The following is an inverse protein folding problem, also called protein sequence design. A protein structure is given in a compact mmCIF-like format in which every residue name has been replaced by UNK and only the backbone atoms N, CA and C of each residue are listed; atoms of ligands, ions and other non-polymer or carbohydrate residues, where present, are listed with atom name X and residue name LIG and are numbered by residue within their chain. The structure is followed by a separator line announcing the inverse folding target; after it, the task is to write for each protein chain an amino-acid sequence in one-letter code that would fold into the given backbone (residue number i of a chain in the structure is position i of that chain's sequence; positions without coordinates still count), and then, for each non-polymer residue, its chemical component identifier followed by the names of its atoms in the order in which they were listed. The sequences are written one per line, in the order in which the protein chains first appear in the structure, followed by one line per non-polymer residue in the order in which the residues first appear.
data_IF_793248920131
#
_entry.id   IF_793248920131
#
_cell.length_a   1.000
_cell.length_b   1.000
_cell.length_c   1.000
_cell.angle_alpha   90.00
_cell.angle_beta   90.00
_cell.angle_gamma   90.00
#
_symmetry.space_group_name_H-M   'P 1'
#
loop_
_entity.id
_entity.type
_entity.pdbx_description
1 polymer ?
#
# COMPACT_ATOMS: atom_id res chain seq x y z
N UNK A 1 9.30 -0.93 7.34
CA UNK A 1 8.73 -1.53 5.84
C UNK A 1 9.33 -2.68 5.59
N UNK A 2 8.82 -3.74 4.67
CA UNK A 2 9.28 -4.41 3.86
C UNK A 2 9.06 -4.70 2.56
N UNK A 3 9.94 -5.14 1.61
CA UNK A 3 9.87 -5.09 0.39
C UNK A 3 11.05 -5.47 -0.95
N UNK A 4 11.24 -5.57 -1.55
CA UNK A 4 12.31 -5.99 -2.43
C UNK A 4 13.42 -5.28 -2.86
N UNK A 5 14.03 -4.30 -1.89
CA UNK A 5 15.06 -3.11 -2.11
C UNK A 5 15.06 -1.96 -1.51
N UNK A 6 15.38 -0.86 -1.69
CA UNK A 6 15.93 0.58 -0.78
C UNK A 6 14.20 1.44 -1.15
N UNK A 7 13.96 1.57 -0.22
CA UNK A 7 12.51 2.46 -0.26
C UNK A 7 12.51 3.61 -1.66
N UNK A 8 13.88 4.18 -2.05
CA UNK A 8 14.57 5.15 -3.03
C UNK A 8 13.69 4.78 -4.11
N UNK A 9 13.54 3.72 -4.45
CA UNK A 9 13.79 2.89 -5.97
C UNK A 9 12.84 1.97 -5.81
N UNK A 10 11.79 1.41 -4.54
CA UNK A 10 11.05 0.18 -4.82
C UNK A 10 9.82 0.81 -4.14
N UNK A 11 8.51 0.22 -4.66
CA UNK A 11 7.35 0.66 -3.64
C UNK A 11 7.14 -1.18 -2.74
N UNK A 12 7.68 -0.02 -1.37
CA UNK A 12 7.29 -1.04 0.03
C UNK A 12 6.43 -1.26 0.82
N UNK A 13 6.05 -1.98 1.38
CA UNK A 13 5.10 -2.45 2.33
C UNK A 13 5.14 -1.72 3.77
N UNK A 14 4.38 -1.02 4.68
CA UNK A 14 4.25 -0.48 5.79
C UNK A 14 3.72 -1.22 6.64
N UNK A 15 4.38 -2.63 7.31
CA UNK A 15 3.53 -3.31 8.27
C UNK A 15 3.37 -2.31 9.43
N UNK A 16 1.95 -2.20 9.63
CA UNK A 16 1.72 -1.54 11.01
C UNK A 16 1.20 -2.33 12.14
N UNK A 17 1.63 -2.52 13.64
CA UNK A 17 1.29 -3.64 14.49
C UNK A 17 0.78 -2.75 15.72
N UNK A 18 0.18 -3.01 16.01
CA UNK A 18 -0.56 -2.37 17.68
C UNK A 18 -0.56 -3.31 18.70
N UNK A 19 0.18 -2.69 19.85
CA UNK A 19 -0.08 -3.79 20.37
C UNK A 19 -1.61 -3.93 21.12
N UNK A 20 -2.35 -5.16 21.48
CA UNK A 20 -3.40 -5.88 22.22
C UNK A 20 -4.38 -5.60 21.15
N UNK A 21 -4.15 -5.48 20.03
CA UNK A 21 -4.66 -5.98 18.63
C UNK A 21 -4.70 -7.08 18.08
N UNK A 22 -5.31 -7.56 18.16
CA UNK A 22 -5.26 -9.19 17.55
C UNK A 22 -6.03 -9.31 16.40
N UNK A 23 -6.81 -8.60 15.43
CA UNK A 23 -7.18 -8.86 14.21
C UNK A 23 -8.02 -7.72 13.36
N UNK A 24 -8.09 -6.84 12.41
CA UNK A 24 -8.46 -5.94 11.70
C UNK A 24 -9.92 -6.78 10.79
N UNK A 25 -11.08 -5.84 10.59
CA UNK A 25 -12.16 -6.45 9.54
C UNK A 25 -11.71 -5.85 8.14
N UNK A 26 -11.21 -6.32 7.20
CA UNK A 26 -11.31 -6.09 6.33
C UNK A 26 -12.39 -5.74 5.67
N UNK A 27 -12.23 -4.66 4.62
CA UNK A 27 -13.40 -3.92 3.88
C UNK A 27 -13.34 -4.42 2.44
N UNK A 28 -14.03 -3.84 1.41
CA UNK A 28 -14.39 -3.87 -0.08
C UNK A 28 -12.99 -2.71 -0.99
N UNK A 29 -12.25 -2.35 0.16
CA UNK A 29 -11.85 -0.88 -0.13
C UNK A 29 -10.25 -0.87 -1.11
N UNK A 30 -9.21 -2.43 0.07
CA UNK A 30 -8.23 -2.93 -0.99
C UNK A 30 -8.36 -4.27 -1.36
N UNK A 31 -7.93 -4.08 -2.75
CA UNK A 31 -8.36 -5.52 -3.74
C UNK A 31 -7.02 -6.00 -4.02
N UNK A 32 -5.42 -5.68 -3.64
CA UNK A 32 -4.78 -6.41 -3.69
C UNK A 32 -3.63 -6.09 -4.18
N UNK A 33 -2.42 -6.42 -4.14
CA UNK A 33 -1.32 -6.19 -4.57
C UNK A 33 -0.99 -7.13 -5.93
N UNK A 34 -0.77 -6.34 -6.71
CA UNK A 34 0.28 -7.11 -7.95
C UNK A 34 1.63 -7.42 -8.05
N UNK A 35 2.03 -8.52 -8.46
CA UNK A 35 4.01 -8.58 -8.15
C UNK A 35 4.34 -9.44 -9.42
N UNK A 36 5.49 -9.40 -10.00
CA UNK A 36 5.92 -10.38 -11.35
C UNK A 36 7.17 -11.18 -10.59
N UNK A 37 6.69 -12.50 -9.97
CA UNK A 37 7.69 -13.50 -9.20
C UNK A 37 7.10 -14.93 -9.55
N UNK A 38 7.79 -15.23 -10.43
CA UNK A 38 8.25 -16.60 -10.42
C UNK A 38 8.40 -17.35 -8.94
N UNK A 39 9.77 -17.00 -8.77
CA UNK A 39 10.41 -17.63 -7.29
C UNK A 39 9.32 -17.30 -6.18
N UNK A 40 8.15 -16.24 -6.15
CA UNK A 40 7.30 -16.05 -4.97
C UNK A 40 6.64 -16.90 -5.07
N UNK A 41 5.91 -17.40 -6.67
CA UNK A 41 5.09 -18.73 -6.56
C UNK A 41 5.51 -20.04 -6.32
N UNK A 42 7.00 -20.11 -6.45
CA UNK A 42 7.86 -21.61 -6.47
C UNK A 42 7.83 -21.44 -4.87
N UNK A 43 7.94 -20.63 -4.01
CA UNK A 43 8.15 -20.72 -2.64
C UNK A 43 7.04 -20.98 -2.05
N UNK A 44 5.65 -20.25 -2.78
CA UNK A 44 4.01 -20.52 -1.95
C UNK A 44 4.30 -22.24 -2.09
N UNK A 45 4.57 -22.32 -3.23
CA UNK A 45 4.44 -24.11 -4.06
C UNK A 45 4.91 -24.90 -2.66
N UNK A 46 6.19 -24.62 -2.71
CA UNK A 46 7.13 -25.52 -1.70
C UNK A 46 7.24 -25.55 0.02
N UNK A 47 6.27 -24.33 0.61
CA UNK A 47 6.14 -24.20 1.44
C UNK A 47 4.74 -24.29 2.02
N UNK A 48 3.48 -24.80 1.41
CA UNK A 48 2.41 -25.36 0.94
C UNK A 48 1.57 -23.91 1.10
N UNK A 49 1.94 -22.93 0.79
CA UNK A 49 1.15 -21.82 1.18
C UNK A 49 -0.21 -21.75 0.17
N UNK A 50 -1.01 -21.22 0.39
CA UNK A 50 -2.21 -21.24 -0.54
C UNK A 50 -2.07 -20.34 -2.01
N UNK A 51 -2.52 -21.25 -2.83
CA UNK A 51 -2.28 -20.72 -4.18
C UNK A 51 -3.89 -20.97 -4.91
N UNK A 52 -4.24 -19.57 -5.46
CA UNK A 52 -5.53 -20.16 -6.65
C UNK A 52 -4.93 -19.66 -7.77
N UNK A 53 -5.25 -19.99 -8.53
CA UNK A 53 -4.74 -19.72 -10.18
C UNK A 53 -6.41 -19.12 -10.68
N UNK A 54 -6.31 -17.62 -10.69
CA UNK A 54 -7.22 -16.24 -11.09
C UNK A 54 -7.06 -16.19 -12.45
N UNK A 55 -6.53 -16.60 -13.46
CA UNK A 55 -6.07 -16.34 -14.64
C UNK A 55 -5.12 -17.03 -14.77
N UNK A 56 -4.50 -17.33 -16.54
CA UNK A 56 -3.45 -18.21 -16.84
C UNK A 56 -2.41 -17.81 -16.36
N UNK A 57 -1.23 -17.83 -15.55
CA UNK A 57 -0.04 -17.45 -14.79
C UNK A 57 -0.43 -16.68 -13.75
N UNK A 58 -1.61 -16.64 -13.23
CA UNK A 58 -1.70 -15.77 -12.06
C UNK A 58 -2.34 -15.83 -11.08
N UNK A 59 -1.58 -16.19 -9.72
CA UNK A 59 -2.07 -16.59 -8.36
C UNK A 59 -2.70 -15.87 -7.34
N UNK A 60 -4.07 -16.08 -6.90
CA UNK A 60 -4.24 -15.26 -6.16
C UNK A 60 -3.72 -16.12 -4.93
N UNK A 61 -3.21 -15.09 -3.39
CA UNK A 61 -3.17 -15.83 -2.69
C UNK A 61 -3.38 -14.10 -1.47
N UNK A 62 -3.63 -14.72 0.23
CA UNK A 62 -3.80 -14.16 0.97
C UNK A 62 -2.36 -14.42 1.99
N UNK A 63 -1.89 -12.80 2.36
CA UNK A 63 -1.55 -12.58 3.64
C UNK A 63 -2.23 -12.58 4.55
N UNK A 64 -1.53 -13.14 5.83
CA UNK A 64 -2.58 -13.06 7.12
C UNK A 64 -2.89 -11.55 7.42
N UNK A 65 -4.28 -11.97 7.91
CA UNK A 65 -5.44 -11.01 8.10
C UNK A 65 -6.05 -10.77 5.99
N UNK A 66 -5.69 -11.25 5.42
CA UNK A 66 -6.49 -11.48 4.50
C UNK A 66 -6.45 -10.85 3.40
N UNK A 67 -5.20 -10.31 3.30
CA UNK A 67 -5.31 -9.16 2.25
C UNK A 67 -4.42 -10.22 0.69
N UNK A 68 -5.11 -9.22 -0.29
CA UNK A 68 -4.66 -10.39 -1.69
C UNK A 68 -3.34 -9.59 -1.83
N UNK A 69 -3.12 -10.58 -2.62
CA UNK A 69 -1.52 -10.76 -3.41
C UNK A 69 -1.64 -11.69 -4.50
N UNK A 70 -1.57 -11.10 -6.36
CA UNK A 70 -1.79 -11.40 -7.14
C UNK A 70 -0.14 -11.73 -7.11
N UNK A 71 -0.14 -13.00 -7.85
CA UNK A 71 1.62 -13.53 -8.14
C UNK A 71 1.66 -13.93 -9.65
N UNK A 72 2.29 -13.53 -10.25
CA UNK A 72 2.18 -13.41 -12.21
C UNK A 72 3.39 -14.35 -12.22
N UNK A 73 3.00 -15.35 -12.08
CA UNK A 73 4.30 -16.45 -12.72
C UNK A 73 5.53 -16.32 -13.82
N UNK A 74 6.53 -14.94 -14.02
CA UNK A 74 7.28 -14.66 -14.61
C UNK A 74 8.17 -14.09 -13.78
N UNK A 75 9.73 -14.45 -14.42
CA UNK A 75 10.54 -13.56 -14.01
C UNK A 75 10.88 -11.88 -14.74
N UNK A 76 10.72 -11.13 -13.83
CA UNK A 76 11.11 -9.20 -13.89
C UNK A 76 12.32 -9.23 -14.00
N UNK A 77 13.29 -9.04 -14.56
CA UNK A 77 14.77 -8.70 -14.64
C UNK A 77 14.81 -7.74 -14.37
N UNK A 78 15.69 -6.83 -12.83
CA UNK A 78 16.22 -5.80 -12.77
C UNK A 78 15.26 -4.67 -12.57
N UNK A 79 14.25 -4.95 -12.16
CA UNK A 79 12.66 -3.89 -11.84
C UNK A 79 12.18 -4.78 -10.30
N UNK A 80 11.65 -3.70 -9.41
CA UNK A 80 10.77 -4.12 -8.63
C UNK A 80 9.88 -4.61 -9.43
N UNK A 81 9.65 -5.85 -8.40
CA UNK A 81 8.64 -7.10 -8.90
C UNK A 81 7.25 -6.57 -8.53
N UNK A 82 7.24 -5.35 -7.66
CA UNK A 82 5.80 -4.54 -7.09
C UNK A 82 5.50 -3.78 -8.55
N UNK A 83 4.27 -4.30 -9.02
CA UNK A 83 3.68 -3.62 -9.85
C UNK A 83 2.72 -2.74 -9.82
N UNK A 84 1.59 -3.30 -9.18
CA UNK A 84 0.51 -2.10 -9.04
C UNK A 84 -0.23 -2.99 -7.75
N UNK A 85 -0.43 -1.58 -7.06
CA UNK A 85 -2.06 -2.03 -5.70
C UNK A 85 -3.09 -1.56 -6.33
N UNK A 86 -4.24 -1.78 -6.16
CA UNK A 86 -6.04 -1.53 -6.69
C UNK A 86 -6.49 -1.58 -5.70
N UNK A 87 -7.38 -0.58 -5.65
CA UNK A 87 -7.94 -0.11 -4.83
C UNK A 87 -9.73 0.50 -5.66
N UNK A 88 -10.63 -0.13 -4.48
CA UNK A 88 -11.94 -0.41 -5.04
C UNK A 88 -12.57 0.90 -5.05
N UNK A 89 -13.38 1.27 -5.89
CA UNK A 89 -14.01 2.70 -6.20
C UNK A 89 -15.54 2.53 -6.22
N UNK A 90 -16.14 3.46 -5.55
CA UNK A 90 -17.88 3.52 -5.99
C UNK A 90 -17.84 4.21 -7.07
N UNK A 91 -17.24 5.56 -7.57
CA UNK A 91 -17.48 5.79 -9.24
C UNK A 91 -15.82 6.03 -9.93
N UNK A 92 -15.96 4.80 -10.76
CA UNK A 92 -14.69 5.45 -11.37
C UNK A 92 -13.87 7.18 -12.43
N UNK A 93 -15.41 7.15 -12.60
CA UNK A 93 -15.24 8.49 -13.40
C UNK A 93 -14.65 9.41 -12.42
N UNK A 94 -15.33 9.57 -11.18
CA UNK A 94 -15.21 10.70 -10.65
C UNK A 94 -13.70 10.41 -9.68
N UNK A 95 -13.10 9.01 -9.51
CA UNK A 95 -12.16 8.63 -9.11
C UNK A 95 -10.61 8.88 -10.16
N UNK A 96 -11.24 8.39 -10.92
CA UNK A 96 -9.82 9.08 -12.46
C UNK A 96 -10.07 10.75 -12.16
N UNK A 97 -10.94 11.60 -12.02
CA UNK A 97 -11.05 13.19 -12.46
C UNK A 97 -10.05 13.35 -11.22
N UNK A 98 -10.38 12.62 -10.03
CA UNK A 98 -9.63 13.05 -9.08
C UNK A 98 -8.03 12.72 -8.98
N UNK A 99 -7.60 11.49 -9.30
CA UNK A 99 -6.39 10.95 -9.20
C UNK A 99 -5.48 11.34 -10.13
N UNK A 100 -6.04 11.73 -11.79
CA UNK A 100 -5.27 12.08 -12.97
C UNK A 100 -5.40 13.67 -13.02
N UNK A 101 -6.93 14.51 -12.87
CA UNK A 101 -7.17 15.83 -12.56
C UNK A 101 -6.74 16.87 -11.70
N UNK A 102 -6.55 16.12 -10.63
CA UNK A 102 -5.98 16.97 -9.49
C UNK A 102 -4.58 16.59 -9.21
N UNK A 103 -4.26 15.17 -9.39
CA UNK A 103 -2.92 14.52 -8.71
C UNK A 103 -1.75 14.23 -9.17
N UNK A 104 -2.18 14.49 -10.57
CA UNK A 104 -1.14 14.17 -11.89
C UNK A 104 -1.45 13.35 -12.33
N UNK A 105 -1.85 12.33 -11.93
CA UNK A 105 -1.38 10.90 -12.56
C UNK A 105 -1.82 10.31 -13.83
N UNK A 106 -1.23 10.04 -14.61
CA UNK A 106 -0.61 9.62 -16.03
C UNK A 106 -1.71 8.44 -16.00
N UNK A 107 -2.86 8.61 -16.95
CA UNK A 107 -3.78 7.28 -17.32
C UNK A 107 -3.04 6.34 -18.15
N UNK A 108 -2.64 4.89 -17.94
CA UNK A 108 -2.07 3.92 -18.31
C UNK A 108 -3.34 2.89 -19.01
N UNK A 109 -4.17 2.74 -18.50
CA UNK A 109 -5.25 1.94 -19.04
C UNK A 109 -6.51 2.25 -18.65
N UNK A 110 -7.63 2.29 -19.34
CA UNK A 110 -9.07 2.77 -19.38
C UNK A 110 -9.90 1.53 -20.02
N UNK A 111 -10.56 0.88 -19.00
CA UNK A 111 -11.46 -0.34 -19.74
C UNK A 111 -13.02 -0.14 -18.50
N UNK A 112 -13.69 0.31 -20.29
CA UNK A 112 -15.20 1.13 -19.36
C UNK A 112 -16.19 0.15 -18.85
N UNK A 113 -15.60 -1.24 -20.03
CA UNK A 113 -16.67 -2.42 -19.62
C UNK A 113 -16.68 -3.02 -18.16
N UNK A 114 -14.91 -3.37 -17.79
CA UNK A 114 -14.90 -3.95 -16.65
C UNK A 114 -15.04 -2.64 -15.44
N UNK A 115 -14.98 -1.64 -16.06
CA UNK A 115 -15.12 -0.38 -14.63
C UNK A 115 -13.74 -0.20 -14.17
N UNK A 116 -12.62 0.22 -14.75
CA UNK A 116 -11.47 -0.28 -14.58
C UNK A 116 -10.42 0.79 -14.93
N UNK A 117 -8.98 1.46 -13.97
CA UNK A 117 -8.25 2.16 -14.58
C UNK A 117 -6.60 2.18 -14.60
N UNK A 118 -5.86 1.88 -15.10
CA UNK A 118 -4.81 2.10 -14.61
C UNK A 118 -3.65 2.96 -14.60
N UNK A 119 -3.32 3.76 -13.28
CA UNK A 119 -2.88 4.89 -13.50
C UNK A 119 -1.28 4.98 -12.69
N UNK A 120 -0.64 6.28 -12.73
CA UNK A 120 1.11 6.08 -11.95
C UNK A 120 1.54 7.20 -12.68
N UNK A 121 2.48 7.75 -12.18
CA UNK A 121 3.46 8.89 -12.09
C UNK A 121 4.68 8.82 -13.49
N UNK A 122 4.92 7.64 -12.98
CA UNK A 122 5.74 7.15 -14.20
C UNK A 122 6.09 5.82 -14.83
N UNK A 123 6.42 4.78 -15.77
CA UNK A 123 6.31 3.99 -16.54
C UNK A 123 7.40 2.66 -15.40
N UNK A 124 8.16 3.00 -14.75
CA UNK A 124 9.05 2.40 -14.28
C UNK A 124 8.49 2.53 -12.76
N UNK A 125 7.66 3.09 -12.12
CA UNK A 125 6.69 3.23 -11.14
C UNK A 125 5.21 1.87 -10.87
N UNK A 126 5.70 1.67 -9.58
CA UNK A 126 4.12 1.15 -9.11
C UNK A 126 2.86 1.95 -9.39
N UNK A 127 1.91 1.08 -9.86
CA UNK A 127 0.87 1.65 -10.78
C UNK A 127 0.04 1.58 -9.54
N UNK A 128 -1.44 2.62 -9.90
CA UNK A 128 -2.44 2.42 -9.21
C UNK A 128 -3.69 1.94 -9.62
N UNK A 129 -3.81 1.36 -9.45
CA UNK A 129 -5.53 0.32 -10.54
C UNK A 129 -7.16 0.86 -9.80
N UNK A 130 -7.62 1.53 -10.46
CA UNK A 130 -8.90 1.80 -9.98
C UNK A 130 -9.50 0.82 -10.36
N UNK A 131 -10.98 0.10 -9.40
CA UNK A 131 -11.67 -1.00 -10.36
C UNK A 131 -12.83 -0.34 -9.70
N UNK A 132 -14.30 0.17 -10.30
CA UNK A 132 -15.64 -0.02 -9.39
C UNK A 132 -15.62 -1.65 -8.19
N UNK A 133 -16.50 -1.51 -7.29
CA UNK A 133 -16.78 -2.36 -6.40
C UNK A 133 -17.96 -2.41 -6.73
N UNK A 134 -19.52 -1.77 -7.61
CA UNK A 134 -20.59 -1.78 -7.82
C UNK A 134 -21.54 -1.29 -6.65
N UNK A 135 -20.93 -0.60 -5.96
CA UNK A 135 -21.52 -0.05 -4.52
C UNK A 135 -20.49 0.86 -3.95
N UNK A 136 -21.40 1.47 -2.36
CA UNK A 136 -20.56 2.32 -1.59
C UNK A 136 -19.03 1.31 -1.45
N UNK A 137 -17.55 2.22 -0.99
CA UNK A 137 -16.61 1.71 -0.66
C UNK A 137 -17.09 1.54 0.95
N UNK A 138 -16.27 0.66 1.27
CA UNK A 138 -16.47 -0.55 2.74
C UNK A 138 -14.74 -0.69 3.08
N UNK A 139 -14.29 0.81 4.17
CA UNK A 139 -12.92 0.14 4.42
C UNK A 139 -13.04 -0.23 5.84
N UNK A 140 -14.18 -0.81 6.41
CA UNK A 140 -13.58 -1.97 7.57
C UNK A 140 -12.92 -1.40 8.68
N UNK A 141 -11.77 -1.62 9.46
CA UNK A 141 -10.61 -1.47 9.99
C UNK A 141 -9.48 -1.74 9.89
N UNK A 142 -9.54 -2.47 8.52
CA UNK A 142 -8.14 -2.90 7.77
C UNK A 142 -7.79 -1.80 6.57
N UNK A 143 -8.41 -0.95 6.76
CA UNK A 143 -8.14 0.08 5.71
C UNK A 143 -6.71 0.69 5.87
N UNK A 144 -5.59 1.04 4.67
CA UNK A 144 -4.39 1.10 4.49
C UNK A 144 -3.70 2.38 4.44
N UNK A 145 -3.01 3.03 3.88
CA UNK A 145 -2.90 4.43 3.19
C UNK A 145 -1.95 4.62 2.05
N UNK A 146 -1.89 4.86 1.09
CA UNK A 146 -0.96 4.85 0.32
C UNK A 146 0.17 6.11 0.30
N UNK A 147 0.97 6.09 0.49
CA UNK A 147 1.52 6.96 0.06
C UNK A 147 2.89 7.39 -1.07
N UNK A 148 3.24 8.65 -1.29
CA UNK A 148 3.96 9.22 -2.87
C UNK A 148 4.61 10.21 -2.08
N UNK A 149 5.84 10.15 -2.50
CA UNK A 149 6.80 11.44 -2.63
C UNK A 149 6.79 12.41 -3.10
N UNK A 150 6.72 13.86 -2.83
CA UNK A 150 7.07 14.94 -3.86
C UNK A 150 7.72 15.99 -3.47
N UNK A 151 8.60 16.65 -4.26
CA UNK A 151 9.58 18.02 -3.51
C UNK A 151 8.66 18.87 -2.74
N UNK A 152 9.59 18.99 -1.30
CA UNK A 152 8.94 19.41 -0.38
C UNK A 152 7.68 20.68 -0.38
N UNK A 153 8.33 21.78 -1.16
CA UNK A 153 7.96 22.84 -1.48
C UNK A 153 6.38 22.71 -2.36
N UNK A 154 6.32 21.48 -2.90
CA UNK A 154 5.08 21.26 -3.01
C UNK A 154 3.85 21.00 -2.55
N UNK A 155 4.10 20.74 -1.44
CA UNK A 155 2.85 20.29 -0.04
C UNK A 155 2.21 21.30 -0.21
N UNK A 156 2.37 22.58 0.50
CA UNK A 156 1.70 23.58 0.26
C UNK A 156 1.00 23.40 -0.87
N UNK A 157 1.06 23.44 -2.21
CA UNK A 157 0.58 23.69 -3.19
C UNK A 157 -0.45 22.42 -3.57
N UNK A 158 -0.22 21.36 -2.70
CA UNK A 158 -1.27 20.47 -2.70
C UNK A 158 -2.23 20.64 -2.13
N UNK A 159 -1.80 21.02 -0.37
CA UNK A 159 -2.87 21.43 0.32
C UNK A 159 -3.88 22.39 -0.27
N UNK A 160 -3.18 23.40 -0.76
CA UNK A 160 -4.01 24.37 -1.47
C UNK A 160 -4.64 24.38 -2.54
N UNK A 161 -4.73 23.24 -3.39
CA UNK A 161 -5.54 22.72 -4.83
C UNK A 161 -6.48 22.29 -4.09
N UNK A 162 -6.60 20.96 -2.83
CA UNK A 162 -7.37 20.52 -2.71
C UNK A 162 -8.28 21.40 -1.56
N UNK A 163 -7.79 22.35 -0.96
CA UNK A 163 -8.62 23.57 -0.19
C UNK A 163 -9.70 23.91 -1.36
N UNK A 164 -8.95 24.39 -2.65
CA UNK A 164 -9.98 25.10 -3.72
C UNK A 164 -10.76 24.34 -4.20
N UNK A 165 -10.50 22.80 -4.50
CA UNK A 165 -11.36 22.11 -5.16
C UNK A 165 -11.87 21.20 -4.54
N UNK A 166 -12.37 21.77 -3.11
CA UNK A 166 -13.31 21.42 -1.65
C UNK A 166 -13.18 19.64 -1.64
N UNK A 167 -11.70 19.21 -1.82
CA UNK A 167 -11.85 18.12 -1.27
C UNK A 167 -10.64 17.94 0.17
N UNK A 168 -11.24 16.64 0.26
CA UNK A 168 -11.17 16.61 1.51
C UNK A 168 -9.42 16.31 2.41
N UNK A 169 -9.13 17.43 2.97
CA UNK A 169 -7.64 17.12 3.94
C UNK A 169 -8.09 15.88 5.15
N UNK A 170 -7.34 14.86 5.29
CA UNK A 170 -7.02 14.51 6.61
C UNK A 170 -6.43 15.17 7.62
N UNK A 171 -5.56 15.29 7.61
CA UNK A 171 -3.96 16.09 7.88
C UNK A 171 -3.75 17.21 7.35
N UNK A 172 -3.25 18.68 7.75
CA UNK A 172 -3.08 19.75 6.78
C UNK A 172 -1.39 19.55 7.37
N UNK A 173 -0.75 20.40 6.41
CA UNK A 173 0.65 20.39 6.48
C UNK A 173 1.72 20.54 7.67
N UNK A 174 1.93 19.24 8.64
CA UNK A 174 2.32 18.90 9.39
C UNK A 174 3.86 18.33 9.40
N UNK A 175 4.84 18.24 10.59
CA UNK A 175 6.42 18.28 10.41
C UNK A 175 5.58 16.95 11.60
N UNK A 176 6.14 15.17 10.95
CA UNK A 176 6.13 14.47 11.65
C UNK A 176 7.81 13.68 12.53
N UNK A 177 8.37 13.51 13.60
CA UNK A 177 9.42 13.30 14.30
C UNK A 177 9.57 11.72 14.03
N UNK A 178 10.63 11.59 13.67
CA UNK A 178 11.31 9.48 14.09
C UNK A 178 12.24 9.67 15.06
N UNK A 179 11.82 9.08 16.48
CA UNK A 179 13.43 9.47 17.03
C UNK A 179 14.70 9.08 16.27
N UNK A 180 15.69 9.77 16.19
CA UNK A 180 17.11 9.40 15.89
C UNK A 180 16.97 9.23 14.63
N UNK A 181 15.83 9.65 13.80
CA UNK A 181 16.37 9.90 12.23
C UNK A 181 15.14 11.39 11.67
N UNK A 182 15.57 11.76 10.69
CA UNK A 182 14.40 12.77 10.24
C UNK A 182 13.49 13.33 10.14
N UNK A 183 13.62 14.24 10.62
CA UNK A 183 12.04 14.65 10.72
C UNK A 183 11.77 15.26 8.92
N UNK A 184 10.21 14.69 8.98
CA UNK A 184 9.49 14.47 7.71
C UNK A 184 8.09 15.84 7.43
N UNK A 185 8.18 16.31 6.65
CA UNK A 185 6.78 17.06 6.34
C UNK A 185 5.67 16.04 5.84
N UNK A 186 4.55 16.09 5.79
CA UNK A 186 3.59 15.70 5.32
C UNK A 186 2.07 16.23 5.27
N UNK A 187 1.09 16.37 4.21
CA UNK A 187 0.02 16.41 4.18
C UNK A 187 -0.85 14.88 3.65
N UNK A 188 -2.27 14.66 4.64
CA UNK A 188 -2.93 13.57 4.53
C UNK A 188 -4.10 13.66 3.72
N UNK A 189 -4.39 13.11 2.51
CA UNK A 189 -5.73 13.15 1.97
C UNK A 189 -6.66 12.37 2.13
N UNK A 190 -7.76 12.41 1.98
CA UNK A 190 -9.12 11.25 1.33
C UNK A 190 -9.26 11.44 0.19
N UNK A 191 -9.27 10.28 -0.85
CA UNK A 191 -9.71 10.58 -2.12
C UNK A 191 -11.56 10.72 -1.68
N UNK A 192 -11.86 10.95 -3.43
CA UNK A 192 -13.85 10.86 -3.21
C UNK A 192 -14.01 9.42 -2.44
N UNK A 193 -13.65 8.19 -2.27
CA UNK A 193 -14.10 7.24 -1.70
C UNK A 193 -13.63 6.73 -0.13
N UNK A 194 -12.92 7.74 0.04
CA UNK A 194 -12.35 7.89 1.56
C UNK A 194 -10.84 6.95 1.46
N UNK A 195 -10.04 6.80 0.47
CA UNK A 195 -8.53 6.24 0.89
C UNK A 195 -8.10 7.46 1.18
N UNK A 196 -6.96 6.70 2.32
CA UNK A 196 -6.20 7.94 2.53
C UNK A 196 -4.83 7.77 1.78
N UNK A 197 -4.19 8.95 1.55
CA UNK A 197 -3.08 9.46 0.33
C UNK A 197 -2.38 10.11 1.70
N UNK A 198 -1.26 9.81 1.66
CA UNK A 198 -0.09 10.86 2.19
C UNK A 198 0.85 11.21 0.79
N UNK A 199 0.87 12.67 1.24
CA UNK A 199 1.98 13.11 0.57
C UNK A 199 3.41 13.60 1.23
N UNK A 200 4.56 13.26 0.98
CA UNK A 200 5.84 13.16 2.14
C UNK A 200 6.40 14.16 1.13
N UNK A 201 7.67 14.98 1.75
CA UNK A 201 8.86 16.08 0.99
C UNK A 201 9.56 14.72 0.85
N UNK A 202 10.23 14.52 -0.20
CA UNK A 202 10.78 13.95 -0.92
C UNK A 202 12.43 13.81 -0.02
N UNK A 203 12.51 15.12 -0.01
CA UNK A 203 13.94 15.31 0.56
C UNK A 203 14.21 14.84 1.54
N UNK A 204 13.31 14.99 2.73
CA UNK A 204 13.23 14.30 4.14
C UNK A 204 13.49 13.05 3.87
N UNK A 205 12.31 12.40 3.52
CA UNK A 205 11.42 11.53 3.50
C UNK A 205 13.29 10.61 3.00
N UNK A 206 13.75 10.45 2.25
CA UNK A 206 15.20 9.99 1.82
C UNK A 206 16.23 9.93 2.96
N UNK A 207 16.72 10.57 3.57
CA UNK A 207 17.12 10.22 4.59
C UNK A 207 16.41 9.55 5.94
N UNK A 208 15.24 9.43 5.83
CA UNK A 208 14.52 8.52 7.09
C UNK A 208 14.16 7.53 6.69
N UNK A 209 14.21 7.16 5.09
CA UNK A 209 13.91 5.80 4.74
C UNK A 209 14.97 4.99 4.26
N UNK A 210 16.66 5.29 4.51
CA UNK A 210 17.67 5.08 4.50
C UNK A 210 17.51 3.47 4.92
N UNK A 211 18.43 2.54 4.21
CA UNK A 211 18.09 0.96 4.47
C UNK A 211 18.95 0.71 5.78
N UNK A 212 18.28 -0.10 6.27
CA UNK A 212 19.22 -0.43 8.00
C UNK A 212 20.05 -1.74 7.51
N UNK A 213 21.19 -1.92 7.39
CA UNK A 213 21.67 -2.86 7.26
C UNK A 213 21.52 -4.28 8.17
N UNK A 214 20.75 -3.67 8.87
CA UNK A 214 20.71 -5.13 10.31
C UNK A 214 19.79 -5.47 10.21
N UNK A 215 18.72 -5.06 9.24
CA UNK A 215 16.89 -5.05 9.05
C UNK A 215 16.55 -6.57 9.46
N UNK A 216 17.09 -7.61 8.29
CA UNK A 216 16.77 -8.49 7.94
C UNK A 216 16.77 -9.45 9.91
N UNK A 217 18.12 -9.13 10.11
CA UNK A 217 18.75 -9.77 10.99
C UNK A 217 17.96 -9.35 12.44
N UNK A 218 17.32 -7.85 12.82
CA UNK A 218 16.36 -7.32 13.43
C UNK A 218 14.80 -8.17 13.74
N UNK A 219 14.46 -8.34 12.46
CA UNK A 219 13.21 -8.60 12.10
C UNK A 219 13.00 -10.29 12.35
N UNK A 220 13.75 -11.19 12.39
CA UNK A 220 14.20 -12.88 12.30
C UNK A 220 14.50 -12.61 14.21
N UNK A 221 15.12 -11.82 14.83
CA UNK A 221 15.65 -11.90 16.24
C UNK A 221 14.32 -11.58 16.97
N UNK A 222 13.39 -10.58 16.19
CA UNK A 222 12.19 -10.12 16.99
C UNK A 222 11.05 -11.25 16.48
N UNK A 223 11.32 -12.40 15.72
CA UNK A 223 10.17 -12.82 14.83
C UNK A 223 10.57 -14.16 16.09
N UNK A 224 11.53 -14.44 16.29
CA UNK A 224 12.04 -15.35 17.38
C UNK A 224 11.65 -14.95 18.91
N UNK A 225 11.30 -14.02 19.05
CA UNK A 225 11.21 -13.42 21.00
C UNK A 225 9.76 -13.26 20.97
N UNK A 226 9.17 -13.71 19.87
CA UNK A 226 7.50 -12.92 19.72
C UNK A 226 6.95 -13.91 20.58
N UNK A 227 6.46 -13.36 21.43
CA UNK A 227 5.44 -13.90 23.23
C UNK A 227 4.00 -13.54 22.55
N UNK A 228 3.29 -13.25 21.77
CA UNK A 228 2.45 -12.48 21.51
C UNK A 228 1.38 -13.22 21.77
N UNK A 229 1.19 -14.42 21.12
CA UNK A 229 0.43 -15.83 21.11
C UNK A 229 -0.12 -15.92 22.60
N UNK A 230 1.64 -15.93 23.41
CA UNK A 230 0.83 -16.32 25.13
C UNK A 230 0.25 -15.12 25.36
N UNK A 231 0.66 -13.97 25.23
CA UNK A 231 -0.22 -12.89 25.93
C UNK A 231 -1.30 -12.76 25.28
N UNK A 232 -1.77 -12.77 24.43
CA UNK A 232 -3.33 -12.80 24.00
C UNK A 232 -3.93 -13.99 24.74
N UNK A 233 -3.14 -15.24 24.93
CA UNK A 233 -3.93 -16.15 25.44
C UNK A 233 -4.30 -15.70 26.87
N UNK A 234 -3.09 -15.47 27.64
CA UNK A 234 -3.22 -14.71 29.20
C UNK A 234 -4.43 -14.10 29.70
N UNK A 235 -4.64 -13.00 28.33
CA UNK A 235 -5.64 -12.14 28.65
C UNK A 235 -7.03 -12.35 27.87
N UNK A 236 -7.17 -13.57 27.26
CA UNK A 236 -8.43 -13.99 27.08
C UNK A 236 -9.05 -13.40 25.94
N UNK A 237 -8.20 -12.92 24.70
CA UNK A 237 -8.38 -11.96 23.45
C UNK A 237 -7.85 -12.97 22.59
N UNK A 238 -8.45 -12.77 21.27
CA UNK A 238 -8.31 -13.23 19.86
C UNK A 238 -7.16 -12.69 19.35
N UNK A 239 -6.26 -13.90 18.63
CA UNK A 239 -5.60 -13.22 17.23
C UNK A 239 -5.57 -14.09 16.49
N UNK A 240 -5.42 -13.51 15.11
CA UNK A 240 -5.02 -14.06 13.61
C UNK A 240 -4.27 -14.45 13.67
N UNK A 241 -4.23 -16.32 13.07
CA UNK A 241 -3.46 -17.01 13.29
C UNK A 241 -2.71 -16.92 11.63
N UNK A 242 -1.27 -16.37 11.77
CA UNK A 242 -0.59 -16.41 10.23
C UNK A 242 -0.70 -17.86 9.37
#
# INVERSE_FOLDING_TARGET
MVGYGPEDNHFVVELTYNYGIGEYRLGNDFLGITLVSSQAVSNAKKMGWPLKEVTSGVFETEAPGGYKFYLEDKEKLKQDPVWKVTLGVSNLQKSVSYWSGLLGMKIYEKDEEKQRALLGYADDQCKLELRAVGGAVDHGTAFGRVAFSCAKDELPSIEALMKKENQKILSPLVSLDTPGKATVQVVILADPDGHEICFVGDEAFRELSQVDPNGDKLLDDAMAADNSDKWFAEHNMKKVSA
#
